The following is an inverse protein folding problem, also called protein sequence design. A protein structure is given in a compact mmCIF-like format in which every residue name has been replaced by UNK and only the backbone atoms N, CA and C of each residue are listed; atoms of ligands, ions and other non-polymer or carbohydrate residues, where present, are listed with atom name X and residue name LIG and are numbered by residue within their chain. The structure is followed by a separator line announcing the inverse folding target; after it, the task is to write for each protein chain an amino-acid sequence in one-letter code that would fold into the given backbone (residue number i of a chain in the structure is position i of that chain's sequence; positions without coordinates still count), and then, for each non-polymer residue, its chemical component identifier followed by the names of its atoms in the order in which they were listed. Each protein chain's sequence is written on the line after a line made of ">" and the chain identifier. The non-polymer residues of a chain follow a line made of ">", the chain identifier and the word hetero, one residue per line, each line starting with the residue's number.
data_IF_182968307448
#
_entry.id   IF_182968307448
#
_cell.length_a   1.000
_cell.length_b   1.000
_cell.length_c   1.000
_cell.angle_alpha   90.00
_cell.angle_beta   90.00
_cell.angle_gamma   90.00
#
_symmetry.space_group_name_H-M   'P 1'
#
loop_
_entity.id
_entity.type
_entity.pdbx_description
1 polymer ?
#
# COMPACT_ATOMS: atom_id res chain seq x y z
N UNK A 1 -9.01 10.38 3.95
CA UNK A 1 -8.73 9.04 5.26
C UNK A 1 -10.31 8.80 5.20
N UNK A 2 -10.20 7.91 5.76
CA UNK A 2 -11.74 7.69 6.45
C UNK A 2 -11.81 8.13 7.46
N UNK A 3 -13.07 8.89 7.93
CA UNK A 3 -13.00 9.71 9.31
C UNK A 3 -12.97 8.79 10.69
N UNK A 4 -13.24 7.43 10.40
CA UNK A 4 -13.32 6.24 11.66
C UNK A 4 -11.51 6.03 11.78
N UNK A 5 -10.56 6.61 10.82
CA UNK A 5 -9.10 6.41 11.11
C UNK A 5 -8.36 7.49 11.43
N UNK A 6 -9.03 8.99 11.19
CA UNK A 6 -8.55 9.91 12.02
C UNK A 6 -8.94 10.12 13.09
N UNK A 7 -10.07 9.61 13.77
CA UNK A 7 -10.48 9.46 15.55
C UNK A 7 -9.71 8.15 16.11
N UNK A 8 -8.84 7.16 15.16
CA UNK A 8 -8.09 6.41 15.76
C UNK A 8 -7.02 7.14 15.94
N UNK A 9 -6.21 8.07 15.12
CA UNK A 9 -5.22 8.49 14.98
C UNK A 9 -4.37 9.18 15.67
N UNK A 10 -5.87 10.27 16.37
CA UNK A 10 -5.84 11.62 17.31
C UNK A 10 -5.16 11.17 18.49
N UNK A 11 -5.25 9.99 18.77
CA UNK A 11 -4.88 9.50 20.39
C UNK A 11 -3.44 9.27 20.32
N UNK A 12 -2.84 8.93 19.09
CA UNK A 12 -1.64 8.74 18.89
C UNK A 12 -0.33 9.78 18.99
N UNK A 13 1.03 9.02 19.64
CA UNK A 13 1.91 10.01 19.63
C UNK A 13 2.58 10.67 18.38
N UNK A 14 2.72 11.61 17.88
CA UNK A 14 2.95 12.64 16.39
C UNK A 14 3.86 11.47 16.25
N UNK A 15 4.82 10.90 16.45
CA UNK A 15 6.01 9.80 15.65
C UNK A 15 5.14 8.69 15.01
N UNK A 16 4.01 8.37 15.76
CA UNK A 16 3.34 6.95 15.25
C UNK A 16 2.39 7.68 14.59
N UNK A 17 1.83 8.76 14.61
CA UNK A 17 0.53 9.73 13.71
C UNK A 17 1.68 9.80 12.30
N UNK A 18 2.91 10.23 11.96
CA UNK A 18 3.70 10.73 10.89
C UNK A 18 3.96 9.28 10.33
N UNK A 19 4.03 7.80 10.99
CA UNK A 19 4.59 6.21 10.58
C UNK A 19 3.31 5.95 9.69
N UNK A 20 2.54 5.66 10.31
CA UNK A 20 1.03 5.45 10.03
C UNK A 20 0.84 5.95 8.39
N UNK A 21 0.51 7.48 8.59
CA UNK A 21 0.56 8.57 7.46
C UNK A 21 1.50 7.78 6.46
N UNK A 22 2.66 7.68 6.60
CA UNK A 22 3.86 7.10 5.82
C UNK A 22 3.55 5.74 4.83
N UNK A 23 2.98 5.10 6.22
CA UNK A 23 2.86 3.43 5.62
C UNK A 23 1.39 3.41 5.01
N UNK A 24 0.78 4.33 5.06
CA UNK A 24 -0.97 4.18 4.39
C UNK A 24 0.26 4.88 2.69
N UNK A 25 0.49 5.58 2.73
CA UNK A 25 0.92 5.73 1.45
C UNK A 25 1.32 4.47 0.90
N UNK A 26 2.31 4.37 1.25
CA UNK A 26 3.47 2.90 0.90
C UNK A 26 2.21 1.71 0.72
N UNK A 27 0.83 1.73 1.11
CA UNK A 27 -0.02 0.93 0.54
C UNK A 27 -0.49 1.28 -0.61
N UNK A 28 -0.91 2.29 -1.19
CA UNK A 28 -1.22 3.08 -1.99
C UNK A 28 0.01 2.61 -3.30
N UNK A 29 1.21 2.77 -3.39
CA UNK A 29 2.29 2.26 -3.93
C UNK A 29 2.03 1.33 -4.37
N UNK A 30 2.34 0.12 -3.54
CA UNK A 30 1.88 -0.92 -3.51
C UNK A 30 0.61 -1.93 -4.56
N UNK A 31 -0.27 -1.23 -3.68
CA UNK A 31 -1.55 -1.03 -4.45
C UNK A 31 -1.39 -0.94 -6.28
N UNK A 32 -0.60 0.19 -6.68
CA UNK A 32 -0.85 0.47 -8.08
C UNK A 32 0.21 -0.07 -8.83
N UNK A 33 1.56 -0.68 -7.58
CA UNK A 33 2.39 -1.53 -8.71
C UNK A 33 1.72 -2.86 -9.09
N UNK A 34 0.74 -3.50 -8.44
CA UNK A 34 -0.22 -4.37 -8.37
C UNK A 34 -0.74 -4.53 -9.38
N UNK A 35 -1.68 -3.42 -9.61
CA UNK A 35 -2.95 -2.97 -10.27
C UNK A 35 -1.34 -3.17 -11.60
N UNK A 36 -0.79 -2.50 -11.58
CA UNK A 36 -0.14 -2.90 -13.06
C UNK A 36 0.84 -4.30 -13.49
N UNK A 37 1.36 -4.95 -13.17
CA UNK A 37 1.78 -6.28 -12.99
C UNK A 37 0.80 -6.96 -13.13
N UNK A 38 -0.02 -7.12 -12.11
CA UNK A 38 -1.63 -7.65 -12.43
C UNK A 38 -2.81 -7.21 -12.89
N UNK A 39 -3.08 -7.10 -14.00
CA UNK A 39 -4.47 -6.00 -14.16
C UNK A 39 -5.62 -7.17 -13.74
N UNK A 40 -5.53 -8.64 -13.59
CA UNK A 40 -6.68 -9.46 -13.57
C UNK A 40 -7.02 -9.21 -11.98
N UNK A 41 -6.18 -8.49 -11.04
CA UNK A 41 -6.09 -8.44 -9.79
C UNK A 41 -7.33 -7.99 -9.37
N UNK A 42 -8.78 -8.47 -8.63
CA UNK A 42 -9.60 -7.89 -7.83
C UNK A 42 -8.93 -7.47 -6.40
N UNK A 43 -9.46 -6.15 -5.65
CA UNK A 43 -9.31 -5.57 -4.62
C UNK A 43 -9.75 -5.70 -3.70
N UNK A 44 -9.37 -6.14 -2.69
CA UNK A 44 -10.66 -6.29 -1.38
C UNK A 44 -9.79 -5.05 -0.62
N UNK A 45 -9.04 -5.21 0.03
CA UNK A 45 -8.34 -4.39 1.84
C UNK A 45 -6.95 -4.28 1.38
N UNK A 46 -6.71 -2.64 2.44
CA UNK A 46 -4.91 -2.61 2.39
C UNK A 46 -5.03 -1.33 3.52
N UNK A 47 -4.69 -2.39 4.57
CA UNK A 47 -5.30 -1.28 6.07
C UNK A 47 -3.43 -1.18 6.26
N UNK A 48 -2.85 0.45 6.57
CA UNK A 48 -1.93 0.46 7.42
C UNK A 48 -1.94 0.03 9.08
N UNK A 49 -1.06 -0.65 9.40
CA UNK A 49 -0.87 -1.30 10.53
C UNK A 49 0.31 -0.74 11.58
N UNK A 50 0.44 -1.17 12.92
CA UNK A 50 1.50 -0.32 13.78
C UNK A 50 3.07 -1.22 13.53
N UNK A 51 3.03 -2.34 12.59
CA UNK A 51 4.59 -2.51 12.26
C UNK A 51 4.38 -2.32 10.71
N UNK A 52 3.83 -2.23 9.99
CA UNK A 52 3.93 -2.46 8.20
C UNK A 52 2.40 -1.69 7.83
N UNK A 53 2.07 -2.53 6.82
CA UNK A 53 0.80 -2.35 6.00
C UNK A 53 0.52 -3.42 5.26
N UNK A 54 -0.24 -4.22 5.16
CA UNK A 54 -1.09 -5.29 3.65
C UNK A 54 -1.86 -4.68 2.43
N UNK A 55 -1.69 -5.79 1.93
CA UNK A 55 -2.91 -5.41 0.69
C UNK A 55 -3.50 -7.23 0.32
N UNK A 56 -4.78 -7.16 0.67
CA UNK A 56 -5.44 -8.34 0.30
C UNK A 56 -5.86 -8.55 -1.11
N UNK A 57 -5.69 -9.17 -1.91
CA UNK A 57 -5.79 -9.34 -3.34
C UNK A 57 -6.63 -10.70 -3.70
N UNK A 58 -7.61 -10.56 -4.77
CA UNK A 58 -8.17 -11.79 -5.07
C UNK A 58 -7.56 -11.51 -6.77
N UNK A 59 -6.77 -12.65 -7.16
CA UNK A 59 -6.06 -12.83 -8.57
C UNK A 59 -5.94 -14.49 -9.51
N UNK A 60 -6.35 -14.70 -10.46
CA UNK A 60 -6.08 -16.08 -11.22
C UNK A 60 -4.55 -16.17 -11.02
N UNK A 61 -3.65 -15.43 -11.28
CA UNK A 61 -2.19 -15.13 -11.34
C UNK A 61 -1.78 -15.57 -9.98
N UNK A 62 -0.62 -16.60 -10.54
CA UNK A 62 0.31 -17.09 -9.10
C UNK A 62 1.29 -16.32 -8.78
N UNK A 63 0.98 -15.64 -8.05
CA UNK A 63 2.19 -14.78 -7.25
C UNK A 63 2.87 -15.55 -6.33
N UNK A 64 4.34 -15.49 -6.06
CA UNK A 64 5.16 -16.07 -5.01
C UNK A 64 6.52 -15.24 -4.73
N UNK A 65 6.95 -15.51 -3.79
CA UNK A 65 8.11 -14.76 -3.17
C UNK A 65 9.17 -14.23 -4.18
N UNK A 66 9.28 -14.87 -5.15
CA UNK A 66 10.28 -14.91 -6.38
C UNK A 66 9.36 -13.81 -7.13
N UNK A 67 8.49 -13.08 -7.10
CA UNK A 67 8.02 -12.01 -7.88
C UNK A 67 8.17 -10.26 -6.76
N UNK A 68 8.65 -10.47 -5.67
CA UNK A 68 9.05 -9.82 -4.58
C UNK A 68 10.09 -8.78 -4.97
N UNK A 69 11.19 -8.95 -5.68
CA UNK A 69 12.40 -7.69 -6.33
C UNK A 69 11.27 -7.44 -7.55
N UNK A 70 10.37 -7.96 -8.54
CA UNK A 70 9.55 -7.16 -9.60
C UNK A 70 8.34 -6.06 -8.79
N UNK A 71 8.02 -6.22 -8.03
CA UNK A 71 6.50 -5.52 -7.26
C UNK A 71 7.75 -4.56 -6.66
N UNK A 72 8.45 -4.93 -5.59
CA UNK A 72 9.56 -3.24 -5.25
C UNK A 72 10.24 -2.69 -6.40
N UNK A 73 10.87 -3.07 -7.04
CA UNK A 73 11.05 -1.87 -8.55
C UNK A 73 9.86 -1.32 -9.21
N UNK A 74 9.03 -1.68 -9.14
CA UNK A 74 7.63 -1.43 -10.00
C UNK A 74 7.21 -0.04 -8.80
N UNK A 75 7.00 -0.47 -7.43
CA UNK A 75 6.99 0.69 -6.35
C UNK A 75 7.66 1.85 -6.38
N UNK A 76 9.33 1.70 -6.55
CA UNK A 76 10.04 2.39 -6.46
C UNK A 76 10.25 3.38 -7.80
N UNK A 77 9.48 2.66 -8.87
CA UNK A 77 9.26 3.34 -10.37
C UNK A 77 8.39 4.01 -10.39
N UNK A 78 6.96 3.82 -9.33
CA UNK A 78 6.29 4.68 -8.83
C UNK A 78 6.20 5.84 -8.23
N UNK A 79 7.36 5.75 -7.01
CA UNK A 79 8.20 6.60 -6.22
C UNK A 79 8.77 7.82 -7.14
N UNK A 80 9.23 7.29 -7.78
CA UNK A 80 10.36 8.07 -8.84
C UNK A 80 9.47 9.43 -9.87
N UNK A 81 8.52 8.31 -10.09
CA UNK A 81 7.33 9.55 -11.30
C UNK A 81 6.53 10.16 -11.07
N UNK A 82 6.75 10.37 -9.55
CA UNK A 82 5.83 11.64 -8.98
C UNK A 82 4.36 11.46 -9.65
N UNK A 83 3.57 10.07 -9.66
CA UNK A 83 2.43 10.24 -10.03
C UNK A 83 1.62 10.40 -9.32
N UNK A 84 0.64 11.31 -9.71
CA UNK A 84 -0.34 11.83 -8.57
C UNK A 84 -1.15 10.62 -8.37
N UNK A 85 -0.85 9.91 -6.66
CA UNK A 85 -1.38 8.94 -6.03
C UNK A 85 -2.91 9.35 -5.61
N UNK A 86 -4.09 8.88 -5.78
CA UNK A 86 -5.49 9.41 -5.78
C UNK A 86 -6.07 8.85 -4.64
#
# INVERSE_FOLDING_TARGET
>A
MSKKLDEKYSNLDEKKQKMLKLRHTSEHVLHTAMQKLYPSLKKAMGPATDDGFYFDFDTEDKITDADFPVIEKEMARIIKSESKMV
#
